data_IF_655494664107
#
_entry.id   IF_655494664107
#
_cell.length_a   1.000
_cell.length_b   1.000
_cell.length_c   1.000
_cell.angle_alpha   90.00
_cell.angle_beta   90.00
_cell.angle_gamma   90.00
#
_symmetry.space_group_name_H-M   'P 1'
#
loop_
_entity.id
_entity.type
_entity.pdbx_description
1 polymer ?
#
# COMPACT_ATOMS: atom_id res chain seq x y z
N UNK A 1 -12.99 -6.51 17.39
CA UNK A 1 -13.46 -5.21 16.33
C UNK A 1 -13.04 -5.18 15.05
N UNK A 2 -13.13 -6.50 13.79
CA UNK A 2 -13.28 -6.24 12.36
C UNK A 2 -14.29 -4.94 11.89
N UNK A 3 -13.99 -3.89 12.26
CA UNK A 3 -14.72 -3.04 11.36
C UNK A 3 -14.45 -2.35 10.16
N UNK A 4 -14.43 -3.07 9.23
CA UNK A 4 -14.13 -2.52 7.53
C UNK A 4 -13.93 -3.36 6.39
N UNK A 5 -13.83 -4.88 6.99
CA UNK A 5 -13.34 -6.00 5.93
C UNK A 5 -14.51 -6.05 4.91
N UNK A 6 -15.82 -5.60 5.21
CA UNK A 6 -17.04 -5.90 4.17
C UNK A 6 -17.38 -5.25 3.01
N UNK A 7 -16.65 -5.16 2.07
CA UNK A 7 -16.88 -4.57 1.02
C UNK A 7 -16.12 -5.45 -0.49
N UNK A 8 -16.62 -4.94 -1.23
CA UNK A 8 -15.98 -5.30 -2.84
C UNK A 8 -15.02 -4.63 -2.48
N UNK A 9 -13.82 -5.76 -3.70
CA UNK A 9 -12.59 -5.46 -3.93
C UNK A 9 -12.23 -3.88 -4.17
N UNK A 10 -12.97 -3.68 -4.60
CA UNK A 10 -12.62 -2.52 -5.54
C UNK A 10 -14.01 -1.57 -5.15
N UNK A 11 -13.91 -0.83 -4.01
CA UNK A 11 -15.16 -0.11 -3.29
C UNK A 11 -15.60 1.06 -4.49
N UNK A 12 -15.06 1.55 -5.35
CA UNK A 12 -15.52 2.13 -6.26
C UNK A 12 -16.29 2.18 -8.22
N UNK A 13 -15.82 0.32 -7.54
CA UNK A 13 -16.29 -0.66 -9.04
C UNK A 13 -14.95 -0.18 -9.80
N UNK A 14 -14.35 0.74 -10.13
CA UNK A 14 -13.43 0.92 -11.15
C UNK A 14 -11.98 0.32 -10.83
N UNK A 15 -11.19 0.19 -11.56
CA UNK A 15 -9.61 -0.48 -11.29
C UNK A 15 -8.56 0.53 -11.21
N UNK A 16 -9.07 1.60 -11.64
CA UNK A 16 -8.51 2.74 -11.69
C UNK A 16 -9.26 4.05 -11.50
N UNK A 17 -8.94 5.15 -11.10
CA UNK A 17 -10.42 6.04 -10.41
C UNK A 17 -9.20 7.35 -10.99
N UNK A 18 -10.26 8.47 -11.32
CA UNK A 18 -9.57 10.01 -11.19
C UNK A 18 -9.81 10.43 -9.40
N UNK A 19 -8.92 10.63 -9.28
CA UNK A 19 -9.05 11.12 -7.11
C UNK A 19 -8.68 12.50 -7.46
N UNK A 20 -9.63 13.29 -6.98
CA UNK A 20 -9.52 14.42 -7.19
C UNK A 20 -9.41 15.17 -5.29
N UNK A 21 -8.10 15.70 -5.33
CA UNK A 21 -7.48 16.01 -4.60
C UNK A 21 -7.10 17.92 -3.66
N UNK A 22 -8.33 18.54 -3.70
CA UNK A 22 -7.99 20.16 -3.56
C UNK A 22 -6.57 20.41 -3.28
N UNK A 23 -5.50 21.44 -3.49
CA UNK A 23 -4.28 21.82 -3.21
C UNK A 23 -2.94 20.86 -4.03
N UNK A 24 -3.58 19.36 -4.54
CA UNK A 24 -2.98 18.44 -4.71
C UNK A 24 -3.18 18.60 -6.55
N UNK A 25 -3.97 18.45 -7.02
CA UNK A 25 -4.52 18.22 -8.05
C UNK A 25 -5.54 16.90 -7.92
N UNK A 26 -5.45 16.61 -9.62
CA UNK A 26 -6.38 15.25 -9.90
C UNK A 26 -5.57 13.71 -9.96
N UNK A 27 -5.44 12.63 -9.19
CA UNK A 27 -4.46 11.68 -9.48
C UNK A 27 -5.46 10.65 -10.64
N UNK A 28 -4.45 10.04 -10.90
CA UNK A 28 -5.03 8.47 -11.47
C UNK A 28 -4.54 8.01 -9.91
N UNK A 29 -5.91 6.86 -9.59
CA UNK A 29 -5.63 5.81 -7.98
C UNK A 29 -6.27 4.92 -8.07
N UNK A 30 -5.55 3.61 -7.97
CA UNK A 30 -6.24 2.44 -7.47
C UNK A 30 -6.55 2.03 -6.24
N UNK A 31 -7.91 2.07 -5.83
CA UNK A 31 -8.40 1.90 -4.29
C UNK A 31 -8.56 0.49 -4.18
N UNK A 32 -8.46 -0.55 -3.60
CA UNK A 32 -8.29 -1.41 -3.67
C UNK A 32 -8.86 -2.07 -1.69
N UNK A 33 -9.87 -2.88 -1.31
CA UNK A 33 -10.18 -3.20 -0.26
C UNK A 33 -9.27 -5.20 -0.32
N UNK A 34 -7.99 -5.73 0.09
CA UNK A 34 -7.62 -6.81 -0.42
C UNK A 34 -6.62 -6.49 0.86
N UNK A 35 -6.39 -7.45 2.01
CA UNK A 35 -5.34 -7.62 3.46
C UNK A 35 -5.99 -6.21 4.06
N UNK A 36 -5.79 -5.29 3.39
CA UNK A 36 -5.82 -3.83 3.69
C UNK A 36 -6.48 -2.77 3.06
N UNK A 37 -7.48 -1.58 3.02
CA UNK A 37 -8.11 -0.97 2.35
C UNK A 37 -6.50 -0.22 2.33
N UNK A 38 -6.62 0.15 0.78
CA UNK A 38 -5.10 0.33 0.10
C UNK A 38 -5.67 1.69 -1.28
N UNK A 39 -4.83 2.77 -0.97
CA UNK A 39 -4.65 3.61 -1.98
C UNK A 39 -3.49 3.66 -2.81
N UNK A 40 -3.35 3.01 -4.26
CA UNK A 40 -1.88 3.53 -5.13
C UNK A 40 -2.24 4.40 -5.89
N UNK A 41 -0.88 5.52 -5.95
CA UNK A 41 -0.87 6.19 -6.93
C UNK A 41 0.60 6.38 -7.61
N UNK A 42 0.17 7.19 -8.76
CA UNK A 42 1.75 6.90 -9.54
C UNK A 42 2.75 7.66 -8.61
N UNK A 43 4.24 7.23 -8.35
CA UNK A 43 5.21 7.87 -7.97
C UNK A 43 5.13 9.37 -8.36
N UNK A 44 5.46 9.13 -10.21
CA UNK A 44 5.86 10.28 -10.97
C UNK A 44 4.36 11.55 -11.21
N UNK A 45 3.43 11.51 -10.99
CA UNK A 45 2.29 12.37 -10.36
C UNK A 45 2.35 13.28 -9.05
N UNK A 46 3.11 12.74 -8.40
CA UNK A 46 3.85 12.96 -6.81
C UNK A 46 4.91 13.59 -7.27
N UNK A 47 5.66 13.72 -8.41
CA UNK A 47 6.89 14.21 -8.26
C UNK A 47 8.13 13.75 -7.70
N UNK A 48 7.62 11.84 -7.23
CA UNK A 48 8.81 11.09 -6.87
C UNK A 48 8.79 10.06 -7.74
N UNK A 49 10.32 9.24 -7.07
CA UNK A 49 10.90 8.23 -8.39
C UNK A 49 10.38 7.10 -8.57
N UNK A 50 10.12 6.94 -7.14
CA UNK A 50 9.80 5.47 -6.34
C UNK A 50 10.75 4.70 -5.91
N UNK A 51 12.01 5.20 -5.58
CA UNK A 51 12.78 4.99 -5.19
C UNK A 51 13.47 5.61 -3.50
N UNK A 52 12.79 6.80 -3.15
CA UNK A 52 12.71 7.42 -1.87
C UNK A 52 12.81 6.50 -0.65
N UNK A 53 14.08 6.44 0.30
CA UNK A 53 13.74 5.98 1.33
C UNK A 53 13.60 7.41 2.58
N UNK A 54 13.23 7.04 3.88
CA UNK A 54 12.67 7.30 4.97
C UNK A 54 12.96 8.86 5.17
N UNK A 55 14.50 9.08 4.97
CA UNK A 55 15.00 10.59 5.25
C UNK A 55 14.33 11.66 4.47
N UNK A 56 13.84 10.96 2.71
CA UNK A 56 13.73 11.68 1.51
C UNK A 56 11.97 11.94 2.29
N UNK A 57 11.34 11.66 3.23
CA UNK A 57 9.97 12.08 2.98
C UNK A 57 9.63 12.41 4.90
N UNK A 58 10.48 11.06 5.56
CA UNK A 58 10.22 11.52 7.46
C UNK A 58 10.42 13.49 7.35
N UNK A 59 10.99 13.61 7.25
CA UNK A 59 11.50 15.07 7.27
C UNK A 59 10.68 15.99 6.98
N UNK A 60 10.25 16.03 5.87
CA UNK A 60 9.46 17.05 5.14
C UNK A 60 8.11 16.81 5.35
N UNK A 61 7.32 17.82 6.79
CA UNK A 61 6.42 17.97 6.89
C UNK A 61 5.02 18.73 5.69
N UNK A 62 5.63 19.05 4.77
CA UNK A 62 4.71 19.51 3.58
C UNK A 62 4.36 18.15 2.88
N UNK A 63 5.75 17.36 2.30
CA UNK A 63 5.01 16.05 2.01
C UNK A 63 4.31 15.04 2.61
N UNK A 64 4.33 15.07 4.01
CA UNK A 64 3.69 14.11 5.12
C UNK A 64 2.06 14.95 4.96
N UNK A 65 1.76 15.94 5.06
CA UNK A 65 0.53 16.47 4.67
C UNK A 65 -0.23 16.45 3.22
N UNK A 66 0.76 16.89 2.78
CA UNK A 66 -0.11 16.00 1.42
C UNK A 66 -0.39 14.92 1.23
N UNK A 67 0.49 13.79 1.66
CA UNK A 67 0.28 12.13 1.51
C UNK A 67 -1.45 12.04 2.56
N UNK A 68 -1.04 12.48 3.89
CA UNK A 68 -2.31 12.48 4.33
C UNK A 68 -3.39 12.92 4.20
N UNK A 69 -3.27 14.09 2.90
CA UNK A 69 -4.57 14.73 2.38
C UNK A 69 -5.14 13.98 1.44
N UNK A 70 -3.83 13.49 0.35
CA UNK A 70 -4.58 12.12 -0.30
C UNK A 70 -5.31 11.03 0.30
N UNK A 71 -5.00 10.58 1.18
CA UNK A 71 -5.49 9.26 2.03
C UNK A 71 -6.67 9.71 2.24
N UNK A 72 -7.00 10.85 3.34
CA UNK A 72 -8.29 11.41 3.42
C UNK A 72 -9.34 11.58 2.28
N UNK A 73 -8.86 12.21 1.18
CA UNK A 73 -9.85 11.92 0.23
C UNK A 73 -9.60 10.81 -0.40
N UNK A 74 -9.32 9.74 -0.27
CA UNK A 74 -8.85 8.73 -0.85
C UNK A 74 -10.25 7.52 -0.05
N UNK A 75 -10.20 7.94 1.14
CA UNK A 75 -10.73 6.94 2.34
C UNK A 75 -12.40 7.39 2.50
N UNK A 76 -12.33 8.54 2.12
CA UNK A 76 -13.87 9.17 1.21
C UNK A 76 -14.54 8.50 0.52
N UNK A 77 -13.61 8.42 -0.99
CA UNK A 77 -14.06 8.19 -2.50
C UNK A 77 -13.92 6.20 -1.88
N UNK A 78 -13.30 5.91 -1.03
CA UNK A 78 -13.80 4.10 -0.88
C UNK A 78 -14.97 3.91 0.11
N UNK A 79 -16.02 4.99 0.27
CA UNK A 79 -16.84 5.30 1.56
C UNK A 79 -16.47 4.35 2.84
N UNK A 80 -15.37 4.63 3.11
CA UNK A 80 -14.87 4.54 4.46
C UNK A 80 -14.71 5.28 5.51
N UNK A 81 -15.07 6.49 5.29
CA UNK A 81 -15.74 8.10 6.06
C UNK A 81 -16.35 8.48 5.56
N UNK A 82 -18.00 9.78 5.96
CA UNK A 82 -18.39 10.43 5.85
C UNK A 82 -17.61 11.74 5.36
N UNK A 83 -17.42 12.13 6.24
CA UNK A 83 -16.70 13.63 6.04
C UNK A 83 -15.06 13.59 6.36
N UNK A 84 -14.69 13.90 5.82
CA UNK A 84 -12.91 14.54 5.70
C UNK A 84 -12.54 14.34 7.24
N UNK A 85 -12.91 14.92 8.28
CA UNK A 85 -12.23 15.45 10.00
C UNK A 85 -12.32 14.12 10.13
N UNK A 86 -13.19 13.09 9.87
CA UNK A 86 -13.34 11.87 10.48
C UNK A 86 -11.91 10.77 10.06
N UNK A 87 -10.93 10.98 9.50
CA UNK A 87 -9.59 10.72 8.93
C UNK A 87 -8.56 10.95 10.04
N UNK A 88 -8.85 12.09 10.50
CA UNK A 88 -7.77 12.25 11.82
C UNK A 88 -8.05 11.17 12.68
N UNK A 89 -9.22 10.73 12.87
CA UNK A 89 -9.66 9.67 14.32
C UNK A 89 -9.59 8.14 13.36
N UNK A 90 -9.24 8.07 12.59
CA UNK A 90 -9.10 6.86 11.21
C UNK A 90 -7.65 6.64 10.73
N UNK A 91 -6.16 6.86 11.68
CA UNK A 91 -5.57 6.76 10.92
C UNK A 91 -4.61 5.35 10.69
N UNK A 92 -4.89 4.16 11.11
CA UNK A 92 -4.80 2.91 10.55
C UNK A 92 -5.30 2.32 9.29
N UNK A 93 -6.23 3.52 9.01
CA UNK A 93 -7.04 2.87 7.44
C UNK A 93 -7.84 3.81 7.05
N UNK A 94 -7.53 3.70 5.74
CA UNK A 94 -6.81 3.10 3.96
C UNK A 94 -5.39 3.91 4.95
N UNK A 95 -4.65 2.34 3.89
CA UNK A 95 -2.88 3.01 3.88
C UNK A 95 -3.23 3.81 2.55
N UNK A 96 -2.05 4.99 2.28
CA UNK A 96 -1.56 5.16 1.47
C UNK A 96 -0.19 4.90 0.82
N UNK A 97 -0.23 4.14 -0.69
CA UNK A 97 1.17 4.05 -1.07
C UNK A 97 1.01 4.86 -2.67
N UNK A 98 2.53 4.38 -3.09
CA UNK A 98 2.65 4.98 -4.33
C UNK A 98 4.06 3.95 -5.26
N UNK A 99 3.33 4.38 -6.19
CA UNK A 99 4.12 3.22 -7.26
C UNK A 99 5.05 3.55 -8.57
N UNK A 100 6.03 2.60 -8.99
CA UNK A 100 6.66 3.45 -9.62
C UNK A 100 7.17 1.75 -10.69
N UNK A 101 7.65 2.02 -11.97
CA UNK A 101 8.40 0.96 -12.53
C UNK A 101 9.68 0.73 -12.14
N UNK A 102 10.23 -0.53 -12.29
CA UNK A 102 11.81 -0.96 -11.71
C UNK A 102 12.48 0.06 -11.95
N UNK A 103 13.38 0.02 -11.10
CA UNK A 103 14.32 1.21 -11.00
C UNK A 103 15.45 0.49 -10.35
N UNK A 104 16.93 0.73 -10.45
CA UNK A 104 17.90 0.78 -9.40
C UNK A 104 17.62 1.27 -8.66
N UNK A 105 18.04 0.86 -7.25
CA UNK A 105 17.95 2.26 -5.88
C UNK A 105 18.95 1.03 -4.86
N UNK A 106 19.89 1.81 -3.97
CA UNK A 106 20.42 1.13 -2.85
C UNK A 106 19.50 1.69 -1.50
N UNK A 107 19.40 0.07 -0.75
CA UNK A 107 17.86 0.14 0.26
C UNK A 107 18.82 0.76 1.01
N UNK A 108 18.06 1.00 2.79
CA UNK A 108 18.22 1.47 3.69
C UNK A 108 19.52 0.58 4.61
N UNK A 109 19.71 -0.71 4.05
CA UNK A 109 20.19 -1.44 4.74
C UNK A 109 22.12 -1.38 3.28
N UNK A 110 21.91 -0.38 2.86
CA UNK A 110 23.28 -0.10 1.82
C UNK A 110 23.40 -1.04 0.71
N UNK A 111 22.14 -2.23 0.64
CA UNK A 111 22.00 -2.99 -0.20
C UNK A 111 21.83 -2.29 -1.41
N UNK A 112 22.53 -2.60 -3.04
CA UNK A 112 22.11 -2.52 -3.92
C UNK A 112 20.83 -3.33 -4.52
N UNK A 113 19.79 -2.70 -5.10
CA UNK A 113 18.41 -3.10 -5.17
C UNK A 113 18.79 -3.16 -7.30
N UNK A 114 18.95 -4.08 -7.81
CA UNK A 114 19.08 -3.99 -9.56
C UNK A 114 17.54 -3.64 -9.40
N UNK A 115 17.21 -3.19 -10.97
CA UNK A 115 15.86 -3.37 -12.13
C UNK A 115 15.43 -4.69 -11.83
N UNK A 116 16.38 -5.53 -12.59
CA UNK A 116 16.17 -6.87 -12.66
C UNK A 116 16.15 -7.87 -11.66
N UNK A 117 15.97 -7.20 -10.37
CA UNK A 117 15.50 -8.46 -9.08
C UNK A 117 14.48 -7.42 -8.65
N UNK A 118 13.05 -6.74 -9.35
CA UNK A 118 12.13 -6.54 -9.18
C UNK A 118 10.95 -6.15 -10.00
N UNK A 119 9.90 -6.52 -9.73
CA UNK A 119 8.80 -6.42 -11.27
C UNK A 119 8.57 -4.10 -10.89
N UNK A 120 8.40 -3.96 -9.89
CA UNK A 120 8.02 -2.48 -9.78
C UNK A 120 8.40 -1.91 -8.32
N UNK A 121 8.63 -0.96 -8.24
CA UNK A 121 8.64 -0.13 -6.48
C UNK A 121 7.28 0.44 -6.29
N UNK A 122 6.92 -0.07 -4.76
CA UNK A 122 6.16 0.32 -3.88
C UNK A 122 6.92 1.49 -2.53
N UNK A 123 6.20 1.96 -2.17
CA UNK A 123 6.94 3.27 -1.29
C UNK A 123 5.42 3.33 -0.16
N UNK A 124 4.83 3.18 0.97
CA UNK A 124 3.55 3.15 1.63
C UNK A 124 3.73 3.71 2.86
N UNK A 125 2.98 4.84 3.07
CA UNK A 125 3.12 5.30 4.59
C UNK A 125 2.02 4.33 5.70
N UNK A 126 2.52 4.80 6.73
CA UNK A 126 1.50 4.16 8.02
C UNK A 126 1.76 4.98 8.68
N UNK A 127 0.72 4.98 9.34
CA UNK A 127 0.37 6.59 11.17
C UNK A 127 0.92 7.56 10.43
N UNK A 128 1.10 8.04 9.21
CA UNK A 128 1.78 9.53 9.14
C UNK A 128 3.21 9.30 8.55
N UNK A 129 4.00 8.43 8.66
CA UNK A 129 5.08 8.06 8.37
C UNK A 129 5.51 7.22 7.25
N UNK A 130 6.56 7.57 6.20
CA UNK A 130 7.28 6.42 5.09
C UNK A 130 7.52 5.20 5.88
N UNK A 131 6.53 3.93 5.76
CA UNK A 131 7.84 2.48 6.35
C UNK A 131 8.68 1.95 6.14
N UNK A 132 9.76 1.97 6.85
CA UNK A 132 11.23 1.26 6.28
C UNK A 132 10.71 0.09 5.29
N UNK A 133 9.97 -0.71 5.49
CA UNK A 133 10.01 -2.12 4.59
C UNK A 133 8.58 -1.91 4.03
N UNK A 134 7.48 -2.78 4.17
CA UNK A 134 6.30 -3.05 4.31
C UNK A 134 5.26 -3.54 5.09
N UNK A 135 4.20 -3.11 5.57
CA UNK A 135 3.00 -3.58 5.94
C UNK A 135 2.92 -5.03 5.48
N UNK A 136 2.41 -6.16 6.34
CA UNK A 136 2.35 -7.04 5.80
C UNK A 136 0.49 -7.32 4.95
N UNK A 137 0.06 -6.44 5.66
CA UNK A 137 -1.61 -6.27 4.99
C UNK A 137 -1.38 -5.65 3.43
N UNK A 138 -0.51 -4.68 3.80
CA UNK A 138 -0.20 -4.05 2.75
C UNK A 138 0.42 -4.33 1.48
N UNK A 139 1.06 -5.83 1.47
CA UNK A 139 2.06 -6.51 0.57
C UNK A 139 0.56 -7.32 0.02
N UNK A 140 -0.21 -7.60 0.95
CA UNK A 140 -1.11 -8.48 0.18
C UNK A 140 -1.93 -7.84 -0.36
N UNK A 141 -2.20 -6.33 -0.35
CA UNK A 141 -3.06 -5.70 -1.76
C UNK A 141 -2.02 -5.19 -2.87
N UNK A 142 -0.56 -5.65 -2.46
CA UNK A 142 0.24 -5.15 -3.73
C UNK A 142 -0.11 -6.42 -4.39
N UNK A 143 0.46 -7.61 -3.87
CA UNK A 143 -0.13 -8.87 -4.82
C UNK A 143 -1.61 -8.85 -5.44
N UNK A 144 -2.11 -8.59 -4.33
CA UNK A 144 -3.61 -8.68 -5.65
C UNK A 144 -3.81 -7.79 -7.13
N UNK A 145 -3.49 -6.16 -5.72
CA UNK A 145 -3.77 -5.32 -7.52
C UNK A 145 -2.69 -5.40 -8.77
N UNK A 146 -1.02 -6.31 -8.50
CA UNK A 146 -0.62 -7.22 -9.22
C UNK A 146 -1.11 -7.67 -10.01
N UNK A 147 -2.30 -8.85 -9.66
CA UNK A 147 -2.72 -10.18 -10.00
C UNK A 147 -3.76 -9.29 -11.35
N UNK A 148 -4.12 -8.25 -10.97
CA UNK A 148 -5.58 -8.06 -11.79
C UNK A 148 -5.08 -6.87 -13.14
N UNK A 149 -4.95 -7.23 -14.24
CA UNK A 149 -4.37 -6.42 -15.44
C UNK A 149 -5.42 -5.08 -15.15
N UNK A 150 -4.65 -3.92 -15.82
CA UNK A 150 -5.22 -2.54 -15.05
C UNK A 150 -5.53 -1.78 -14.03
N UNK A 151 -5.24 -2.41 -13.20
CA UNK A 151 -4.45 -1.66 -11.76
C UNK A 151 -3.47 -0.81 -11.86
N UNK A 152 -2.92 0.25 -11.37
CA UNK A 152 -1.57 1.06 -11.69
C UNK A 152 -0.87 0.27 -10.57
N UNK A 153 -0.92 -0.46 -9.82
CA UNK A 153 0.25 -1.58 -9.20
C UNK A 153 0.58 -2.64 -10.81
N UNK A 154 -0.47 -3.00 -11.39
CA UNK A 154 -0.11 -4.04 -12.79
C UNK A 154 0.58 -3.08 -13.50
N UNK A 155 0.25 -2.14 -13.65
CA UNK A 155 0.47 -1.20 -14.87
C UNK A 155 2.01 -0.84 -14.54
N UNK A 156 2.31 -0.64 -13.25
CA UNK A 156 3.80 -0.61 -12.80
C UNK A 156 4.98 -1.33 -13.11
N UNK A 157 4.30 -2.94 -12.73
CA UNK A 157 4.90 -4.11 -13.20
C UNK A 157 4.54 -4.84 -14.31
N UNK A 158 4.53 -3.51 -15.58
CA UNK A 158 4.26 -4.10 -16.97
C UNK A 158 3.01 -4.62 -17.42
N UNK A 159 1.76 -4.13 -16.64
CA UNK A 159 0.36 -4.34 -17.22
C UNK A 159 0.10 -5.76 -17.49
N UNK A 160 0.56 -7.01 -16.52
CA UNK A 160 -0.25 -8.42 -17.48
C UNK A 160 -0.46 -9.00 -15.88
N UNK A 161 -1.12 -10.29 -16.34
CA UNK A 161 -1.64 -10.52 -14.97
C UNK A 161 -0.49 -11.80 -14.79
N UNK A 162 0.20 -11.10 -13.14
CA UNK A 162 0.93 -11.54 -12.58
C UNK A 162 0.43 -12.42 -11.04
N UNK A 163 0.79 -13.80 -11.20
CA UNK A 163 0.68 -14.91 -9.91
C UNK A 163 1.59 -14.23 -8.59
N UNK A 164 2.88 -14.02 -8.74
CA UNK A 164 3.16 -13.09 -8.17
C UNK A 164 4.47 -11.80 -8.63
N UNK A 165 4.68 -11.40 -7.83
CA UNK A 165 5.48 -9.88 -7.75
C UNK A 165 6.40 -9.99 -6.70
N UNK A 166 7.82 -9.21 -6.95
CA UNK A 166 8.75 -9.15 -6.35
C UNK A 166 8.63 -7.56 -6.48
N UNK A 167 8.61 -6.66 -5.16
CA UNK A 167 8.74 -5.50 -5.26
C UNK A 167 10.00 -5.17 -4.69
N UNK A 168 9.87 -3.94 -4.85
CA UNK A 168 11.25 -2.87 -4.11
C UNK A 168 10.70 -2.27 -3.25
N UNK A 169 10.99 -2.04 -1.80
CA UNK A 169 10.72 -1.37 -0.68
C UNK A 169 11.90 -0.66 -0.23
N UNK A 170 11.58 0.07 0.76
CA UNK A 170 12.81 1.24 1.17
C UNK A 170 13.63 0.11 1.75
N UNK A 171 13.60 -0.70 2.70
CA UNK A 171 15.10 -1.71 2.72
C UNK A 171 15.41 -3.02 2.21
N UNK A 172 14.54 -3.22 0.66
CA UNK A 172 15.12 -4.55 -0.05
C UNK A 172 14.02 -4.65 -1.02
N UNK A 173 13.75 -6.22 -0.76
CA UNK A 173 12.65 -6.67 -2.21
C UNK A 173 11.41 -7.79 -1.18
N UNK A 174 10.24 -8.00 -1.63
CA UNK A 174 9.73 -8.33 -1.29
C UNK A 174 8.68 -9.11 -2.04
N UNK A 175 8.71 -10.38 -2.14
CA UNK A 175 7.87 -11.43 -3.23
C UNK A 175 6.56 -11.73 -2.14
N UNK A 176 5.43 -11.63 -3.26
CA UNK A 176 3.82 -12.07 -2.84
C UNK A 176 3.69 -12.17 -3.92
N UNK A 177 2.40 -12.99 -4.19
CA UNK A 177 1.20 -13.58 -5.05
C UNK A 177 0.02 -13.53 -4.88
N UNK A 178 -0.78 -13.57 -5.55
CA UNK A 178 -2.38 -13.52 -5.23
C UNK A 178 -3.41 -14.56 -7.16
N UNK A 179 -4.10 -14.68 -6.44
CA UNK A 179 -4.83 -15.25 -7.71
C UNK A 179 -5.61 -14.73 -7.54
N UNK A 180 -6.60 -13.57 -8.60
CA UNK A 180 -7.30 -13.39 -8.51
C UNK A 180 -8.58 -13.84 -9.96
N UNK A 181 -9.59 -14.11 -9.63
CA UNK A 181 -10.75 -14.40 -11.19
C UNK A 181 -11.81 -13.13 -10.95
N UNK A 182 -12.10 -12.85 -12.34
CA UNK A 182 -13.75 -12.25 -12.55
C UNK A 182 -14.82 -13.49 -12.81
N UNK A 183 -15.30 -13.06 -11.52
CA UNK A 183 -16.37 -14.17 -11.47
C UNK A 183 -17.72 -12.86 -11.61
N UNK A 184 -19.02 -13.02 -12.37
CA UNK A 184 -20.12 -12.44 -12.67
C UNK A 184 -20.02 -11.26 -12.76
N UNK A 185 -18.78 -10.48 -13.78
CA UNK A 185 -18.11 -9.12 -14.02
C UNK A 185 -17.53 -8.69 -12.12
N UNK A 186 -17.38 -9.13 -11.40
CA UNK A 186 -16.85 -8.69 -9.82
C UNK A 186 -14.80 -9.54 -9.90
N UNK A 187 -14.28 -8.71 -9.73
CA UNK A 187 -13.10 -9.40 -9.15
C UNK A 187 -13.39 -9.85 -7.82
N UNK A 188 -12.67 -11.31 -7.52
CA UNK A 188 -12.73 -12.20 -6.43
C UNK A 188 -11.20 -12.47 -5.94
N UNK A 189 -10.76 -12.75 -4.88
CA UNK A 189 -9.05 -12.78 -4.98
C UNK A 189 -9.48 -14.40 -3.99
N UNK A 190 -8.75 -15.43 -5.01
CA UNK A 190 -8.69 -16.80 -3.87
C UNK A 190 -8.02 -17.14 -3.10
N UNK A 191 -6.65 -16.07 -2.91
CA UNK A 191 -5.31 -17.07 -2.84
C UNK A 191 -4.43 -15.50 -2.83
N UNK A 192 -3.97 -15.43 -1.29
CA UNK A 192 -2.94 -14.27 -1.36
C UNK A 192 -2.00 -14.94 -0.75
N UNK A 193 -0.25 -15.29 -1.21
CA UNK A 193 0.72 -16.05 -0.80
C UNK A 193 1.61 -14.59 -0.69
N UNK A 194 2.27 -15.27 0.81
CA UNK A 194 3.33 -14.35 0.85
C UNK A 194 4.73 -15.62 2.34
N UNK A 195 5.87 -15.54 1.51
CA UNK A 195 7.17 -15.89 2.67
C UNK A 195 7.04 -15.41 4.11
N UNK A 196 7.39 -15.51 5.05
CA UNK A 196 7.99 -14.87 6.53
C UNK A 196 8.24 -15.82 7.07
N UNK A 197 9.13 -14.98 8.01
CA UNK A 197 10.15 -16.30 9.26
C UNK A 197 9.63 -15.81 10.29
N UNK A 198 9.47 -16.90 11.28
CA UNK A 198 9.06 -16.33 12.70
C UNK A 198 10.03 -17.04 13.63
N UNK A 199 10.64 -16.64 15.13
CA UNK A 199 11.36 -16.75 16.02
C UNK A 199 10.98 -16.67 17.12
N UNK A 200 11.21 -17.32 18.28
CA UNK A 200 11.01 -17.07 19.68
C UNK A 200 11.85 -16.31 19.82
N UNK A 201 11.63 -14.81 20.63
CA UNK A 201 12.82 -14.20 20.97
C UNK A 201 12.54 -13.75 22.98
N UNK A 202 11.57 -14.21 24.02
CA UNK A 202 11.24 -14.70 25.04
C UNK A 202 9.99 -15.89 25.22
N UNK A 203 9.99 -17.04 26.18
CA UNK A 203 9.07 -17.23 27.27
C UNK A 203 9.27 -17.22 28.19
N UNK A 204 7.84 -16.39 29.27
CA UNK A 204 8.09 -16.41 30.53
C UNK A 204 6.78 -15.75 30.58
N UNK A 205 6.57 -15.28 31.63
CA UNK A 205 5.21 -14.40 32.32
C UNK A 205 5.37 -13.06 32.23
N UNK A 206 4.51 -11.96 31.41
CA UNK A 206 5.00 -10.64 32.14
C UNK A 206 4.06 -10.50 32.76
N UNK A 207 4.03 -9.50 33.47
CA UNK A 207 4.09 -8.81 35.18
C UNK A 207 3.19 -7.32 34.72
N UNK A 208 2.29 -7.02 35.43
CA UNK A 208 1.48 -6.27 34.95
C UNK A 208 0.82 -6.00 36.75
N UNK A 209 0.30 -4.35 36.90
CA UNK A 209 -0.05 -4.09 38.23
C UNK A 209 -1.28 -4.56 38.72
N UNK A 210 -1.42 -5.35 39.89
CA UNK A 210 -2.89 -5.87 39.92
C UNK A 210 -3.97 -5.43 40.37
N UNK A 211 -4.28 -3.87 39.82
CA UNK A 211 -5.30 -2.89 39.92
C UNK A 211 -5.35 -1.96 38.21
N UNK A 212 -4.92 -3.23 37.19
CA UNK A 212 -4.49 -2.83 36.16
C UNK A 212 -5.70 -3.17 35.12
N UNK A 213 -6.68 -4.28 35.74
CA UNK A 213 -7.93 -4.76 35.12
C UNK A 213 -8.82 -5.58 36.20
#
# INVERSE_FOLDING_TARGET
>A
DEEGAGGSMFPTGNLVDDLEVPGVGTLKATMINAGIPTIFVNANALGYKGTELQDAINGDSKALAMFETIRAYGALRMGLIKHLDEAAKRQHTPKIAFVAPPSDYVSSSGKKVQTTDIDLLVRALSMGKLHHAMMGTCAVAIGTAAAIPGTLVSIAAGNRAHEAVRFGHPSGTLRVGAEAKQVSGQWIVKKAVMSRSARVLMEGMVRVPGNAF
#
